data_IF_270340823818
#
_entry.id   IF_270340823818
#
_cell.length_a   1.000
_cell.length_b   1.000
_cell.length_c   1.000
_cell.angle_alpha   90.00
_cell.angle_beta   90.00
_cell.angle_gamma   90.00
#
_symmetry.space_group_name_H-M   'P 1'
#
loop_
_entity.id
_entity.type
_entity.pdbx_description
1 polymer ?
#
# COMPACT_ATOMS: atom_id res chain seq x y z
N UNK A 1 -12.62 -10.18 -0.69
CA UNK A 1 -12.70 -9.31 -1.61
C UNK A 1 -11.28 -9.27 -1.52
N UNK A 2 -10.29 -9.36 -0.52
CA UNK A 2 -9.13 -9.37 -0.17
C UNK A 2 -8.37 -10.89 -0.82
N UNK A 3 -9.32 -11.70 -0.26
CA UNK A 3 -8.74 -13.66 -0.41
C UNK A 3 -9.01 -13.31 -1.82
N UNK A 4 -9.76 -12.90 -2.89
CA UNK A 4 -9.76 -12.65 -4.47
C UNK A 4 -8.74 -11.54 -4.99
N UNK A 5 -8.68 -10.64 -4.73
CA UNK A 5 -7.40 -10.10 -4.76
C UNK A 5 -6.05 -10.87 -4.71
N UNK A 6 -5.67 -11.48 -3.55
CA UNK A 6 -4.60 -12.13 -3.68
C UNK A 6 -4.29 -13.26 -4.36
N UNK A 7 -5.73 -13.96 -4.55
CA UNK A 7 -5.87 -15.06 -5.61
C UNK A 7 -5.41 -14.79 -7.43
N UNK A 8 -6.08 -13.66 -7.48
CA UNK A 8 -5.61 -13.08 -9.18
C UNK A 8 -4.69 -12.10 -9.01
N UNK A 9 -3.82 -11.44 -8.04
CA UNK A 9 -2.75 -10.98 -8.21
C UNK A 9 -1.59 -11.02 -7.73
N UNK A 10 -1.91 -12.19 -6.42
CA UNK A 10 -0.59 -12.06 -5.78
C UNK A 10 0.35 -13.12 -6.30
N UNK A 11 2.01 -12.79 -5.74
CA UNK A 11 2.74 -13.89 -5.92
C UNK A 11 2.55 -15.10 -5.63
N UNK A 12 2.42 -16.19 -6.79
CA UNK A 12 2.50 -17.28 -6.91
C UNK A 12 3.30 -17.98 -5.63
N UNK A 13 2.79 -18.80 -4.67
CA UNK A 13 3.17 -19.32 -3.35
C UNK A 13 4.72 -19.96 -4.12
N UNK A 14 4.56 -21.11 -5.04
CA UNK A 14 5.93 -21.84 -5.71
C UNK A 14 6.75 -20.75 -6.28
N UNK A 15 7.16 -19.69 -6.01
CA UNK A 15 7.86 -18.26 -6.89
C UNK A 15 8.53 -17.87 -5.30
N UNK A 16 8.50 -18.07 -3.96
CA UNK A 16 8.76 -17.80 -2.78
C UNK A 16 10.29 -18.60 -2.73
N UNK A 17 11.39 -17.84 -3.40
CA UNK A 17 12.58 -18.60 -3.59
C UNK A 17 13.23 -19.36 -4.97
N UNK A 18 12.33 -18.40 -5.82
CA UNK A 18 12.93 -18.65 -7.13
C UNK A 18 14.20 -17.34 -7.81
N UNK A 19 15.51 -17.53 -6.93
CA UNK A 19 16.22 -16.62 -7.30
C UNK A 19 15.84 -16.00 -8.76
N UNK A 20 15.71 -15.16 -8.93
CA UNK A 20 14.77 -14.41 -10.24
C UNK A 20 13.67 -14.01 -10.39
N UNK A 21 12.81 -14.36 -9.37
CA UNK A 21 11.54 -13.85 -9.99
C UNK A 21 11.07 -12.81 -9.67
N UNK A 22 10.80 -11.65 -10.12
CA UNK A 22 10.39 -10.07 -10.46
C UNK A 22 9.60 -10.21 -9.11
N UNK A 23 9.66 -9.24 -8.06
CA UNK A 23 8.68 -8.92 -7.05
C UNK A 23 7.95 -8.35 -7.19
N UNK A 24 6.22 -8.37 -7.23
CA UNK A 24 5.16 -7.95 -7.28
C UNK A 24 5.20 -6.27 -6.60
N UNK A 25 4.73 -5.20 -7.21
CA UNK A 25 4.50 -4.21 -5.62
C UNK A 25 3.00 -3.97 -6.22
N UNK A 26 2.28 -3.95 -4.79
CA UNK A 26 1.37 -3.16 -3.70
C UNK A 26 1.62 -1.99 -4.09
N UNK A 27 0.88 -0.92 -4.40
CA UNK A 27 0.72 0.38 -4.60
C UNK A 27 -0.17 1.04 -3.75
N UNK A 28 -0.28 1.25 -2.36
CA UNK A 28 -1.03 2.12 -1.84
C UNK A 28 -1.02 3.82 -2.04
N UNK A 29 -1.26 4.54 -2.86
CA UNK A 29 -1.25 5.96 -2.97
C UNK A 29 -2.05 7.19 -3.63
N UNK A 30 -2.78 7.78 -2.90
CA UNK A 30 -3.36 8.92 -3.45
C UNK A 30 -3.43 9.93 -4.03
N UNK A 31 -1.62 9.89 -4.34
CA UNK A 31 -1.19 10.79 -5.23
C UNK A 31 -1.22 10.07 -7.20
N UNK A 32 -1.74 10.49 -7.75
CA UNK A 32 -1.60 9.80 -9.39
C UNK A 32 -0.63 10.27 -10.18
N UNK A 33 0.15 11.40 -10.11
CA UNK A 33 1.51 11.94 -10.69
C UNK A 33 2.34 10.92 -9.88
N UNK A 34 2.45 9.94 -8.48
CA UNK A 34 3.31 9.18 -7.90
C UNK A 34 2.94 7.53 -8.94
N UNK A 35 1.62 7.71 -8.68
CA UNK A 35 1.35 6.14 -9.36
C UNK A 35 1.64 5.70 -10.90
N UNK A 36 1.41 7.48 -11.27
CA UNK A 36 2.31 7.27 -12.80
C UNK A 36 3.24 6.89 -12.57
N UNK A 37 4.10 7.75 -12.08
CA UNK A 37 5.76 7.32 -12.41
C UNK A 37 6.27 6.36 -11.92
N UNK A 38 5.74 5.55 -11.05
CA UNK A 38 5.80 4.41 -10.56
C UNK A 38 5.37 3.32 -11.53
N UNK A 39 4.50 3.32 -12.14
CA UNK A 39 3.98 2.27 -13.29
C UNK A 39 4.68 2.60 -14.50
N UNK A 40 5.45 3.89 -14.73
CA UNK A 40 5.95 3.75 -16.02
C UNK A 40 7.08 3.81 -15.29
N UNK A 41 8.38 3.55 -14.27
CA UNK A 41 8.99 3.03 -13.68
C UNK A 41 9.41 1.13 -13.52
N UNK A 42 8.43 0.85 -13.26
CA UNK A 42 8.76 -0.45 -12.98
C UNK A 42 7.65 -1.42 -14.02
N UNK A 43 6.61 -0.90 -14.64
CA UNK A 43 5.88 -1.61 -15.56
C UNK A 43 4.69 -2.31 -15.05
N UNK A 44 3.26 -1.95 -15.60
CA UNK A 44 2.16 -2.28 -15.36
C UNK A 44 1.73 -3.67 -14.92
N UNK A 45 2.57 -4.28 -15.70
CA UNK A 45 2.68 -5.94 -15.20
C UNK A 45 2.89 -6.10 -13.68
N UNK A 46 3.82 -5.39 -13.16
CA UNK A 46 4.17 -5.38 -11.91
C UNK A 46 3.21 -4.80 -10.66
N UNK A 47 3.18 -4.09 -10.84
CA UNK A 47 2.39 -3.00 -10.45
C UNK A 47 0.55 -2.85 -10.17
N UNK A 48 -0.06 -3.59 -8.69
CA UNK A 48 -1.04 -3.27 -8.59
C UNK A 48 -1.57 -2.84 -7.51
N UNK A 49 -2.54 -2.74 -7.86
CA UNK A 49 -3.60 -1.69 -7.11
C UNK A 49 -5.06 -2.06 -6.77
N UNK A 50 -5.83 -1.28 -5.28
CA UNK A 50 -7.03 -1.34 -5.20
C UNK A 50 -7.90 -1.03 -6.41
N UNK A 51 -8.70 -1.59 -6.77
CA UNK A 51 -9.56 -1.46 -8.14
C UNK A 51 -8.92 -0.93 -9.53
N UNK A 52 -7.99 -1.96 -9.84
CA UNK A 52 -7.21 -1.49 -10.92
C UNK A 52 -6.77 0.06 -10.88
N UNK A 53 -6.75 0.63 -10.05
CA UNK A 53 -6.06 1.99 -9.73
C UNK A 53 -6.88 2.92 -9.81
N UNK A 54 -8.24 2.84 -9.86
CA UNK A 54 -9.54 3.58 -9.40
C UNK A 54 -10.11 3.64 -8.64
N UNK A 55 -8.97 4.02 -7.55
CA UNK A 55 -9.29 4.82 -6.25
C UNK A 55 -9.70 6.11 -6.20
N UNK A 56 -9.91 6.53 -5.17
CA UNK A 56 -10.09 8.42 -4.94
C UNK A 56 -8.92 8.88 -4.89
N UNK A 57 -7.97 9.95 -5.44
CA UNK A 57 -7.00 10.28 -5.24
C UNK A 57 -6.98 11.79 -5.44
N UNK A 58 -6.01 12.38 -4.55
CA UNK A 58 -5.60 13.83 -4.55
C UNK A 58 -5.34 14.36 -6.05
N UNK A 59 -6.02 15.36 -6.55
CA UNK A 59 -5.88 16.20 -7.69
C UNK A 59 -5.10 17.66 -7.06
N UNK A 60 -4.08 18.49 -8.12
CA UNK A 60 -3.63 19.52 -7.37
C UNK A 60 -3.14 19.07 -5.57
N UNK A 61 -1.88 19.32 -5.64
CA UNK A 61 -1.18 19.59 -4.43
C UNK A 61 -1.71 19.41 -3.31
N UNK A 62 -3.14 19.52 -2.65
CA UNK A 62 -4.27 19.35 -2.11
C UNK A 62 -4.23 17.67 -0.87
N UNK A 63 -3.88 17.64 -0.25
CA UNK A 63 -4.09 15.65 0.23
C UNK A 63 -5.42 15.96 0.36
N UNK A 64 -6.17 14.34 -0.21
CA UNK A 64 -7.27 14.20 -0.26
C UNK A 64 -7.98 13.65 0.93
N UNK A 65 -7.57 13.94 2.26
CA UNK A 65 -8.23 13.79 3.72
C UNK A 65 -8.39 15.51 3.97
N UNK A 66 -8.09 16.76 3.10
CA UNK A 66 -8.70 17.82 3.76
C UNK A 66 -9.65 17.55 3.18
N UNK A 67 -10.33 16.93 2.10
CA UNK A 67 -12.08 17.49 1.78
C UNK A 67 -12.73 16.52 2.77
N UNK A 68 -13.70 17.46 2.82
CA UNK A 68 -14.96 17.19 4.03
C UNK A 68 -16.25 16.55 3.59
N UNK A 69 -16.32 16.28 2.21
CA UNK A 69 -17.04 16.35 1.40
C UNK A 69 -18.03 14.58 2.12
N UNK A 70 -18.79 14.52 2.89
CA UNK A 70 -19.75 13.44 3.86
C UNK A 70 -20.27 12.66 2.59
N UNK A 71 -20.64 12.87 1.33
CA UNK A 71 -21.14 12.04 0.54
C UNK A 71 -19.87 10.84 0.01
N UNK A 72 -18.52 11.33 0.03
CA UNK A 72 -17.47 10.66 -0.23
C UNK A 72 -16.73 10.17 0.95
N UNK A 73 -17.23 10.34 2.37
CA UNK A 73 -16.33 9.87 3.43
C UNK A 73 -16.34 8.28 3.33
N UNK A 74 -17.18 7.86 3.31
CA UNK A 74 -17.36 6.20 3.47
C UNK A 74 -16.62 5.70 2.49
N UNK A 75 -16.68 5.73 1.18
CA UNK A 75 -16.39 5.45 -0.15
C UNK A 75 -14.51 5.66 0.26
N UNK A 76 -13.98 6.89 0.71
CA UNK A 76 -12.34 7.12 1.30
C UNK A 76 -12.56 6.09 1.98
N UNK A 77 -13.57 5.78 3.16
CA UNK A 77 -12.54 4.98 4.18
C UNK A 77 -12.79 3.50 4.17
N UNK A 78 -13.60 3.07 3.06
CA UNK A 78 -13.42 1.66 2.57
C UNK A 78 -11.93 1.24 1.94
N UNK A 79 -11.99 2.27 0.62
CA UNK A 79 -10.71 1.99 0.17
C UNK A 79 -9.26 2.02 0.86
N UNK A 80 -9.21 3.08 1.78
CA UNK A 80 -8.11 3.50 3.11
C UNK A 80 -8.01 2.10 3.76
N UNK A 81 -9.11 1.64 4.42
CA UNK A 81 -9.35 -0.27 5.15
C UNK A 81 -8.57 -1.11 4.30
N UNK A 82 -9.09 -0.98 2.79
CA UNK A 82 -8.92 -1.71 1.93
C UNK A 82 -7.23 -2.03 1.53
N UNK A 83 -6.55 -0.83 1.42
CA UNK A 83 -5.51 -0.71 1.12
C UNK A 83 -4.75 -1.10 2.15
N UNK A 84 -4.96 -0.78 3.90
CA UNK A 84 -4.48 -0.64 4.80
C UNK A 84 -4.11 -2.71 5.00
N UNK A 85 -5.54 -3.44 4.77
CA UNK A 85 -5.54 -4.58 5.30
C UNK A 85 -4.74 -5.16 4.02
N UNK A 86 -4.42 -4.90 2.37
CA UNK A 86 -3.54 -5.61 1.68
C UNK A 86 -1.80 -5.02 1.71
N UNK A 87 -2.28 -3.88 2.09
CA UNK A 87 -0.21 -3.92 2.88
C UNK A 87 -0.04 -4.81 3.63
N UNK A 88 -1.01 -5.31 4.76
CA UNK A 88 -0.67 -6.17 5.49
C UNK A 88 -0.15 -7.72 5.13
N UNK A 89 -1.02 -7.82 3.99
CA UNK A 89 -0.58 -9.23 3.54
C UNK A 89 0.97 -9.07 2.23
N UNK A 90 1.72 -8.28 2.21
CA UNK A 90 2.58 -7.97 1.98
C UNK A 90 3.52 -8.74 2.50
N UNK A 91 5.05 -9.45 1.60
CA UNK A 91 5.99 -9.90 2.49
C UNK A 91 7.34 -8.87 2.82
N UNK A 92 7.01 -7.22 2.35
CA UNK A 92 8.13 -6.48 2.76
C UNK A 92 7.35 -5.27 2.83
N UNK A 93 7.40 -4.20 3.42
CA UNK A 93 6.73 -2.96 3.40
C UNK A 93 7.74 -1.47 3.29
N UNK A 94 7.32 -0.89 1.98
CA UNK A 94 7.84 0.31 1.82
C UNK A 94 7.43 1.43 2.66
N UNK A 95 7.39 2.57 3.51
CA UNK A 95 6.93 3.30 4.20
C UNK A 95 7.23 4.67 4.68
N UNK A 96 6.35 5.36 4.65
CA UNK A 96 6.93 6.59 5.26
C UNK A 96 6.08 7.19 6.66
N UNK A 97 6.10 8.02 7.07
CA UNK A 97 5.37 8.45 8.46
C UNK A 97 4.14 8.38 7.94
N UNK A 98 2.87 7.51 7.60
CA UNK A 98 1.63 7.50 7.52
C UNK A 98 1.35 6.61 8.12
N UNK A 99 -0.32 6.65 9.05
CA UNK A 99 -1.34 6.08 9.80
C UNK A 99 -1.33 4.81 9.44
N UNK A 100 -1.50 4.79 7.48
CA UNK A 100 -1.86 3.61 6.72
C UNK A 100 -0.90 2.58 6.52
N UNK A 101 0.37 2.78 6.22
CA UNK A 101 1.47 1.71 6.59
C UNK A 101 1.33 1.38 8.21
N UNK A 102 1.00 2.11 9.05
CA UNK A 102 1.89 1.43 10.36
C UNK A 102 0.31 0.81 10.88
N UNK A 103 -0.97 0.65 10.79
CA UNK A 103 -1.93 0.34 10.53
C UNK A 103 -1.68 -1.05 10.39
N UNK A 104 -1.12 -1.24 9.13
CA UNK A 104 -0.89 -2.79 8.38
C UNK A 104 -0.08 -3.37 8.82
N UNK A 105 1.02 -3.06 10.08
CA UNK A 105 1.72 -3.79 11.31
C UNK A 105 1.30 -4.42 12.00
N UNK A 106 -0.69 -3.47 12.88
CA UNK A 106 -0.59 -4.35 13.80
C UNK A 106 -1.46 -5.33 13.21
N UNK A 107 -1.52 -5.70 11.89
CA UNK A 107 -2.55 -6.79 11.12
C UNK A 107 -1.28 -7.97 10.81
N UNK A 108 -0.23 -7.52 10.45
CA UNK A 108 0.61 -8.04 10.42
C UNK A 108 2.14 -7.93 11.24
N UNK A 109 2.54 -8.42 12.25
CA UNK A 109 3.16 -7.93 13.20
C UNK A 109 5.14 -8.54 12.60
N UNK A 110 4.78 -9.03 11.72
CA UNK A 110 5.88 -9.93 10.85
C UNK A 110 6.59 -9.01 9.89
N UNK A 111 5.69 -7.92 9.64
CA UNK A 111 6.28 -6.86 9.00
C UNK A 111 7.61 -5.57 9.47
N UNK A 112 7.04 -5.66 11.24
CA UNK A 112 7.43 -4.69 12.10
C UNK A 112 9.21 -4.91 11.46
N UNK A 113 9.59 -6.11 11.36
CA UNK A 113 10.92 -6.59 11.00
C UNK A 113 11.83 -6.68 9.45
N UNK A 114 10.57 -6.04 8.95
CA UNK A 114 11.12 -6.41 6.87
C UNK A 114 10.38 -4.89 6.91
N UNK A 115 10.25 -3.61 7.21
CA UNK A 115 10.14 -2.69 6.68
C UNK A 115 11.56 -1.93 5.99
N UNK A 116 11.14 -0.88 5.09
CA UNK A 116 12.01 0.14 4.74
C UNK A 116 11.12 1.37 4.84
N UNK A 117 11.72 2.34 6.25
CA UNK A 117 11.01 3.45 6.58
C UNK A 117 11.78 4.76 6.32
N UNK A 118 11.03 5.35 5.31
CA UNK A 118 11.09 6.56 4.73
C UNK A 118 11.02 7.67 6.00
N UNK A 119 10.42 7.78 7.07
CA UNK A 119 10.37 8.55 7.89
C UNK A 119 11.72 9.38 8.43
N UNK A 120 11.54 10.02 9.36
CA UNK A 120 12.65 10.85 9.74
C UNK A 120 13.33 10.49 10.55
N UNK A 121 14.78 10.07 11.13
CA UNK A 121 15.66 9.53 11.99
C UNK A 121 15.58 9.57 13.07
N UNK A 122 14.67 10.66 13.58
CA UNK A 122 14.26 11.10 14.71
C UNK A 122 12.69 10.51 15.25
N UNK A 123 12.24 9.43 14.22
CA UNK A 123 11.06 9.08 14.73
C UNK A 123 10.73 8.12 15.68
N UNK A 124 10.28 8.19 16.58
CA UNK A 124 9.89 7.27 17.69
C UNK A 124 9.66 5.78 17.25
N UNK A 125 10.32 4.77 17.13
CA UNK A 125 10.14 3.13 16.44
C UNK A 125 8.60 3.03 18.05
N UNK A 126 7.65 2.41 17.27
CA UNK A 126 6.52 1.93 18.56
C UNK A 126 6.97 0.95 18.88
N UNK A 127 6.48 0.56 20.27
CA UNK A 127 7.36 -0.55 21.09
C UNK A 127 6.42 -1.86 20.73
N UNK A 128 7.18 -2.33 19.80
CA UNK A 128 5.84 -3.59 19.80
C UNK A 128 6.51 -4.71 20.33
N UNK A 129 5.23 -5.22 21.44
CA UNK A 129 5.49 -6.29 22.21
C UNK A 129 6.24 -7.26 22.04
#
# INVERSE_FOLDING_TARGET
MIDAFMSRHGGREGSRGARGAAPLIFLATDDSNYQAAVVHRYGAQRVVQLHDGNVIRAQGGSAIWRDRDAGRAHAKGVEVLLDTLLLSKCDFLLKSASAVSEFALYFNPHLINRPYDFGPADQPSPAWF
#
